data_IF_328381633633
#
_entry.id   IF_328381633633
#
_cell.length_a   1.000
_cell.length_b   1.000
_cell.length_c   1.000
_cell.angle_alpha   90.00
_cell.angle_beta   90.00
_cell.angle_gamma   90.00
#
_symmetry.space_group_name_H-M   'P 1'
#
loop_
_entity.id
_entity.type
_entity.pdbx_description
1 polymer ?
#
# COMPACT_ATOMS: atom_id res chain seq x y z
N UNK A 1 29.65 5.75 -8.04
CA UNK A 1 28.06 6.44 -8.22
C UNK A 1 27.54 6.16 -6.57
N UNK A 2 27.37 7.34 -5.63
CA UNK A 2 26.74 6.48 -4.60
C UNK A 2 25.62 7.75 -5.09
N UNK A 3 24.04 7.18 -5.10
CA UNK A 3 22.83 8.57 -5.30
C UNK A 3 22.51 8.22 -3.91
N UNK A 4 22.93 9.15 -3.37
CA UNK A 4 22.31 9.34 -1.59
C UNK A 4 20.81 10.52 -2.07
N UNK A 5 19.64 10.16 -2.25
CA UNK A 5 18.54 11.09 -1.52
C UNK A 5 17.18 11.35 -3.02
N UNK A 6 17.12 10.19 -3.67
CA UNK A 6 16.00 10.09 -3.87
C UNK A 6 15.05 9.44 -3.44
N UNK A 7 14.24 9.88 -1.96
CA UNK A 7 13.45 9.54 -0.83
C UNK A 7 12.32 8.78 -1.93
N UNK A 8 11.99 8.04 -1.90
CA UNK A 8 10.94 7.10 -2.81
C UNK A 8 9.85 7.82 -2.46
N UNK A 9 9.32 8.46 -3.44
CA UNK A 9 8.28 8.69 -3.29
C UNK A 9 6.70 8.32 -3.38
N UNK A 10 5.44 8.67 -2.84
CA UNK A 10 4.35 8.37 -3.18
C UNK A 10 4.02 7.44 -4.47
N UNK A 11 4.30 7.62 -5.79
CA UNK A 11 3.94 7.32 -7.11
C UNK A 11 5.08 6.47 -7.39
N UNK A 12 6.77 6.34 -6.93
CA UNK A 12 7.61 5.30 -6.99
C UNK A 12 7.04 4.18 -6.63
N UNK A 13 6.69 4.48 -5.06
CA UNK A 13 6.58 3.15 -4.06
C UNK A 13 5.22 2.71 -4.56
N UNK A 14 4.21 3.27 -5.24
CA UNK A 14 2.86 2.62 -5.66
C UNK A 14 3.50 2.07 -6.65
N UNK A 15 4.27 2.54 -7.66
CA UNK A 15 4.56 1.33 -9.30
C UNK A 15 5.36 0.47 -8.54
N UNK A 16 6.38 0.23 -7.92
CA UNK A 16 7.06 -0.26 -7.32
C UNK A 16 5.96 -1.25 -6.19
N UNK A 17 5.22 -1.00 -5.47
CA UNK A 17 4.01 -2.10 -4.89
C UNK A 17 3.13 -2.60 -6.05
N UNK A 18 3.23 -2.21 -7.28
CA UNK A 18 2.19 -2.55 -8.61
C UNK A 18 3.04 -3.57 -8.87
N UNK A 19 4.06 -3.68 -9.00
CA UNK A 19 4.79 -4.30 -9.47
C UNK A 19 5.24 -5.82 -9.36
N UNK A 20 5.32 -5.46 -7.79
CA UNK A 20 5.83 -6.11 -6.95
C UNK A 20 4.12 -7.31 -6.63
N UNK A 21 3.12 -6.76 -6.56
CA UNK A 21 1.75 -7.73 -6.46
C UNK A 21 1.24 -8.77 -7.71
N UNK A 22 1.74 -7.39 -8.72
CA UNK A 22 1.97 -8.64 -10.04
C UNK A 22 2.01 -9.27 -10.60
N UNK A 23 3.55 -9.43 -10.04
CA UNK A 23 4.74 -10.74 -10.02
C UNK A 23 3.99 -11.64 -9.01
N UNK A 24 3.35 -11.82 -8.01
CA UNK A 24 2.39 -12.62 -7.16
C UNK A 24 1.27 -13.25 -7.79
N UNK A 25 0.44 -12.28 -8.18
CA UNK A 25 -0.72 -12.35 -9.12
C UNK A 25 -0.95 -11.46 -9.98
N UNK A 26 -1.09 -12.43 -11.36
CA UNK A 26 -0.91 -11.42 -12.29
C UNK A 26 -2.43 -11.13 -12.43
N UNK A 27 -3.10 -9.60 -12.27
CA UNK A 27 -4.03 -9.08 -12.03
C UNK A 27 -4.66 -8.48 -10.80
N UNK A 28 -3.41 -8.29 -9.81
CA UNK A 28 -3.74 -8.08 -8.60
C UNK A 28 -3.80 -6.60 -8.77
N UNK A 29 -5.26 -5.97 -7.80
CA UNK A 29 -5.67 -5.17 -8.02
C UNK A 29 -5.24 -4.10 -6.84
N UNK A 30 -5.06 -3.57 -6.52
CA UNK A 30 -5.18 -1.93 -5.73
C UNK A 30 -6.09 -1.51 -4.65
N UNK A 31 -6.40 -1.82 -3.46
CA UNK A 31 -7.33 -1.82 -2.43
C UNK A 31 -7.71 -0.67 -2.40
N UNK A 32 -6.33 -0.65 -1.04
CA UNK A 32 -5.96 0.54 0.22
C UNK A 32 -4.54 0.92 0.43
N UNK A 33 -4.13 1.91 0.89
CA UNK A 33 -2.36 2.53 0.58
C UNK A 33 -2.75 3.57 2.30
N UNK A 34 -1.99 3.68 2.37
CA UNK A 34 -0.55 4.35 3.64
C UNK A 34 0.02 5.13 3.12
N UNK A 35 -0.01 6.15 3.28
CA UNK A 35 1.37 7.18 2.76
C UNK A 35 1.85 8.06 4.26
N UNK A 36 2.61 7.69 5.31
CA UNK A 36 3.04 7.91 6.15
C UNK A 36 3.61 8.97 6.04
N UNK A 37 4.51 9.41 4.86
CA UNK A 37 5.34 10.84 4.98
C UNK A 37 4.34 12.13 4.72
N UNK A 38 3.20 11.95 4.27
CA UNK A 38 2.15 13.01 4.27
C UNK A 38 1.15 12.46 5.00
N UNK A 39 1.18 11.61 5.99
CA UNK A 39 -0.25 10.76 6.93
C UNK A 39 -1.40 10.87 6.09
N UNK A 40 -1.27 10.11 4.85
CA UNK A 40 -2.40 10.13 4.16
C UNK A 40 -2.95 8.93 3.63
N UNK A 41 -4.23 7.97 3.45
CA UNK A 41 -4.69 6.78 3.36
C UNK A 41 -5.88 6.86 2.49
N UNK A 42 -5.99 5.60 1.88
CA UNK A 42 -6.70 5.57 0.86
C UNK A 42 -7.37 3.97 0.95
N UNK A 43 -8.70 3.89 0.87
CA UNK A 43 -10.09 4.58 1.43
C UNK A 43 -9.82 5.76 2.65
N UNK A 44 -10.29 6.67 2.92
CA UNK A 44 -10.12 7.67 4.38
C UNK A 44 -11.73 7.25 5.00
N UNK A 45 -11.29 6.17 5.57
CA UNK A 45 -12.57 4.86 6.43
C UNK A 45 -12.63 5.51 8.17
N UNK A 46 -13.21 6.09 8.66
CA UNK A 46 -12.80 6.41 9.80
C UNK A 46 -12.36 4.98 10.62
N UNK A 47 -11.50 4.71 11.71
CA UNK A 47 -11.17 4.24 12.84
C UNK A 47 -12.96 3.44 13.76
N UNK A 48 -14.00 2.43 12.61
CA UNK A 48 -14.07 2.06 13.53
C UNK A 48 -14.06 0.60 14.03
N UNK A 49 -13.16 0.01 14.26
CA UNK A 49 -12.58 -1.02 14.97
C UNK A 49 -11.41 -0.78 15.92
N UNK A 50 -10.43 -1.91 15.80
CA UNK A 50 -8.90 -1.79 16.69
C UNK A 50 -7.83 -1.47 15.60
N UNK A 51 -8.18 -1.22 14.33
CA UNK A 51 -7.10 -1.29 13.24
C UNK A 51 -7.17 0.19 12.14
N UNK A 52 -6.61 0.43 11.73
CA UNK A 52 -6.70 2.03 10.72
C UNK A 52 -7.63 1.37 9.66
N UNK A 53 -8.67 2.44 9.38
CA UNK A 53 -9.79 1.62 8.73
C UNK A 53 -9.62 1.91 7.05
N UNK A 54 -8.92 2.09 6.74
CA UNK A 54 -8.46 1.55 5.32
C UNK A 54 -7.85 0.46 5.41
N UNK A 55 -7.01 -0.11 6.55
CA UNK A 55 -6.82 -1.77 6.34
C UNK A 55 -7.72 -2.61 6.54
N UNK A 56 -8.47 -2.04 7.45
CA UNK A 56 -9.69 -3.21 7.53
C UNK A 56 -10.39 -2.76 6.40
N UNK A 57 -11.04 -1.83 5.66
CA UNK A 57 -11.69 -2.31 4.62
C UNK A 57 -10.96 -3.04 3.38
N UNK A 58 -9.61 -3.18 3.29
CA UNK A 58 -8.79 -3.73 2.57
C UNK A 58 -8.92 -5.53 2.82
N UNK A 59 -9.12 -5.89 3.99
CA UNK A 59 -9.35 -7.17 4.59
C UNK A 59 -11.00 -7.24 3.94
N UNK A 60 -11.18 -6.77 4.33
CA UNK A 60 -12.82 -6.72 3.75
C UNK A 60 -13.02 -7.21 2.44
N UNK A 61 -12.18 -6.72 1.29
CA UNK A 61 -12.52 -6.64 0.23
C UNK A 61 -11.41 -7.65 -0.83
N UNK A 62 -11.21 -8.65 0.21
CA UNK A 62 -10.39 -9.81 -0.59
C UNK A 62 -8.88 -9.47 -0.38
N UNK A 63 -8.12 -8.27 0.41
CA UNK A 63 -6.91 -7.80 0.25
C UNK A 63 -6.05 -8.93 0.99
N UNK A 64 -5.17 -9.56 0.46
CA UNK A 64 -4.42 -10.69 0.65
C UNK A 64 -2.75 -10.85 0.33
N UNK A 65 -2.67 -9.44 -0.65
CA UNK A 65 -1.20 -9.25 -0.87
C UNK A 65 -0.84 -7.79 0.10
N UNK A 66 -0.19 -7.87 0.77
CA UNK A 66 0.44 -6.84 1.61
C UNK A 66 1.78 -6.62 0.98
N UNK A 67 2.08 -5.06 0.77
CA UNK A 67 3.27 -4.51 0.13
C UNK A 67 3.67 -3.26 0.98
N UNK A 68 5.02 -3.87 1.68
CA UNK A 68 5.45 -2.69 2.90
C UNK A 68 6.70 -2.33 2.42
N UNK A 69 6.77 -0.67 2.07
CA UNK A 69 7.87 -0.04 1.61
C UNK A 69 8.71 0.48 2.84
N UNK A 70 9.99 1.08 2.72
CA UNK A 70 10.43 1.60 3.94
C UNK A 70 9.98 1.10 5.43
N UNK A 71 9.82 0.14 5.88
CA UNK A 71 9.34 -0.25 6.95
C UNK A 71 7.97 0.60 7.62
N UNK A 72 7.37 0.56 6.58
CA UNK A 72 5.97 1.33 6.91
C UNK A 72 5.78 2.60 6.65
N UNK A 73 6.88 3.01 5.70
CA UNK A 73 6.45 4.41 5.06
C UNK A 73 5.33 4.83 4.04
N UNK A 74 5.26 3.59 3.59
CA UNK A 74 4.11 3.38 2.20
C UNK A 74 3.68 1.55 2.28
N UNK A 75 2.11 1.69 2.90
CA UNK A 75 2.15 0.58 2.69
C UNK A 75 0.66 0.54 1.51
N UNK A 76 0.59 -0.79 0.97
CA UNK A 76 -0.48 -1.08 -0.33
C UNK A 76 -0.88 -2.61 0.08
N UNK A 77 -2.05 -2.57 0.02
CA UNK A 77 -3.16 -3.46 0.00
C UNK A 77 -3.15 -3.63 -1.22
N UNK A 78 -3.46 -4.92 -1.57
CA UNK A 78 -3.91 -6.08 -3.43
C UNK A 78 -5.32 -6.43 -2.79
N UNK A 79 -6.43 -6.89 -3.61
CA UNK A 79 -6.69 -8.85 -4.27
C UNK A 79 -5.96 -8.92 -5.28
N UNK A 80 -5.64 -10.44 -4.62
CA UNK A 80 -4.96 -10.87 -6.48
C UNK A 80 -6.19 -11.33 -7.11
N UNK A 81 -7.93 -11.27 -7.15
CA UNK A 81 -7.91 -11.80 -8.00
C UNK A 81 -9.66 -12.77 -7.77
#
# INVERSE_FOLDING_TARGET
MIVNGLGLDFESAQALAKAAAQRLAPGAMLLAWYDRPRGRESPEVPECTRKPGWLAYAESHGGDIRVDINHGEYVFMFNPG
#
